data_IF_592679861801
#
_entry.id   IF_592679861801
#
_cell.length_a   1.000
_cell.length_b   1.000
_cell.length_c   1.000
_cell.angle_alpha   90.00
_cell.angle_beta   90.00
_cell.angle_gamma   90.00
#
_symmetry.space_group_name_H-M   'P 1'
#
loop_
_entity.id
_entity.type
_entity.pdbx_description
1 polymer ?
#
# COMPACT_ATOMS: atom_id res chain seq x y z
N UNK A 1 51.31 -54.07 17.39
CA UNK A 1 51.22 -53.28 16.80
C UNK A 1 49.43 -53.55 16.59
N UNK A 2 48.42 -52.76 16.21
CA UNK A 2 47.49 -52.52 15.78
C UNK A 2 46.60 -51.33 15.04
N UNK A 3 45.86 -51.59 14.44
CA UNK A 3 45.32 -50.78 13.56
C UNK A 3 44.38 -49.63 14.66
N UNK A 4 44.51 -48.51 13.84
CA UNK A 4 43.64 -47.54 14.47
C UNK A 4 43.21 -46.65 13.22
N UNK A 5 41.60 -46.43 13.22
CA UNK A 5 40.71 -45.88 12.12
C UNK A 5 39.57 -45.40 12.20
N UNK A 6 39.97 -43.88 12.21
CA UNK A 6 39.53 -42.70 12.18
C UNK A 6 38.16 -42.54 11.27
N UNK A 7 37.04 -42.62 11.24
CA UNK A 7 36.03 -42.20 10.64
C UNK A 7 34.78 -41.14 10.83
N UNK A 8 34.42 -40.93 9.50
CA UNK A 8 33.64 -39.59 9.92
C UNK A 8 32.11 -40.37 8.83
N UNK A 9 30.95 -40.46 9.43
CA UNK A 9 30.29 -42.10 8.59
C UNK A 9 30.79 -42.92 8.82
N UNK A 10 30.55 -43.04 6.81
CA UNK A 10 31.20 -44.47 6.23
C UNK A 10 32.79 -43.40 5.84
N UNK A 11 33.10 -42.25 5.73
CA UNK A 11 34.42 -41.97 5.00
C UNK A 11 35.77 -42.15 6.13
N UNK A 12 36.71 -43.05 5.71
CA UNK A 12 37.73 -42.86 6.64
C UNK A 12 38.72 -41.82 6.24
N UNK A 13 38.62 -41.02 7.60
CA UNK A 13 39.39 -39.73 7.62
C UNK A 13 41.44 -40.21 7.50
N UNK A 14 41.48 -40.95 8.52
CA UNK A 14 42.89 -41.76 8.48
C UNK A 14 43.19 -43.74 9.23
N UNK A 15 43.63 -43.62 8.41
CA UNK A 15 43.88 -45.64 9.03
C UNK A 15 45.30 -45.61 9.53
N UNK A 16 45.88 -45.96 10.75
CA UNK A 16 47.18 -46.20 11.06
C UNK A 16 47.33 -46.94 12.52
N UNK A 17 48.73 -47.49 11.80
CA UNK A 17 49.02 -48.64 12.81
C UNK A 17 49.54 -48.41 13.64
N UNK A 18 48.89 -48.41 15.00
CA UNK A 18 49.78 -48.30 16.37
C UNK A 18 50.15 -49.27 17.48
N UNK A 19 51.59 -48.93 18.00
CA UNK A 19 52.05 -50.27 18.98
C UNK A 19 51.63 -49.92 20.21
N UNK A 20 51.12 -51.69 20.73
CA UNK A 20 50.22 -51.49 22.19
C UNK A 20 50.41 -50.55 22.95
N UNK A 21 50.54 -50.08 23.62
CA UNK A 21 50.21 -48.88 24.93
C UNK A 21 50.91 -47.77 24.50
N UNK A 22 50.61 -47.52 23.20
CA UNK A 22 51.42 -46.60 22.57
C UNK A 22 50.76 -45.50 22.64
N UNK A 23 50.65 -44.14 22.70
CA UNK A 23 49.76 -42.93 22.71
C UNK A 23 48.70 -42.76 21.41
N UNK A 24 46.87 -42.70 21.28
CA UNK A 24 46.42 -42.23 20.07
C UNK A 24 46.42 -41.31 20.19
N UNK A 25 47.00 -40.51 19.01
CA UNK A 25 46.85 -39.25 18.73
C UNK A 25 45.67 -39.07 17.73
N UNK A 26 44.37 -38.24 17.49
CA UNK A 26 43.42 -37.95 16.49
C UNK A 26 44.16 -37.41 15.28
N UNK A 27 43.69 -37.81 14.02
CA UNK A 27 44.02 -36.53 12.69
C UNK A 27 43.16 -35.20 13.38
N UNK A 28 43.27 -34.26 12.42
CA UNK A 28 42.47 -33.01 11.93
C UNK A 28 41.30 -33.54 11.47
N UNK A 29 40.26 -33.39 11.73
CA UNK A 29 38.80 -33.18 10.89
C UNK A 29 39.42 -32.50 9.81
N UNK A 30 38.60 -32.49 8.38
CA UNK A 30 38.64 -31.90 7.45
C UNK A 30 37.57 -30.93 7.34
N UNK A 31 37.81 -29.89 7.15
CA UNK A 31 37.02 -28.61 6.74
C UNK A 31 35.66 -29.04 6.07
N UNK A 32 34.88 -28.51 6.34
CA UNK A 32 33.15 -28.80 6.30
C UNK A 32 32.59 -27.82 5.89
N UNK A 33 32.35 -27.57 4.45
CA UNK A 33 31.37 -25.65 5.04
C UNK A 33 30.03 -26.05 5.36
N UNK A 34 29.36 -25.16 6.21
CA UNK A 34 28.48 -24.72 6.68
C UNK A 34 28.42 -25.82 7.95
N UNK A 35 29.73 -26.64 8.43
CA UNK A 35 29.11 -27.44 9.48
C UNK A 35 31.02 -27.04 10.74
N UNK A 36 30.40 -27.45 11.60
CA UNK A 36 31.58 -27.46 12.89
C UNK A 36 31.71 -28.85 13.39
N UNK A 37 33.06 -29.39 13.27
CA UNK A 37 33.27 -30.46 13.77
C UNK A 37 32.68 -30.58 15.01
N UNK A 38 32.30 -31.78 15.91
CA UNK A 38 31.82 -31.65 17.04
C UNK A 38 33.09 -32.51 17.76
N UNK A 39 34.27 -33.29 17.13
CA UNK A 39 35.40 -34.15 17.92
C UNK A 39 35.07 -35.65 17.60
N UNK A 40 36.00 -36.10 18.06
CA UNK A 40 36.38 -37.65 18.25
C UNK A 40 35.68 -38.07 19.09
N UNK A 41 34.89 -39.45 19.12
CA UNK A 41 34.21 -40.29 20.42
C UNK A 41 35.20 -41.11 20.64
N UNK A 42 34.93 -41.24 22.18
CA UNK A 42 36.26 -41.89 22.69
C UNK A 42 37.47 -42.58 22.62
N UNK A 43 38.12 -41.29 21.85
CA UNK A 43 39.94 -41.79 22.00
C UNK A 43 40.39 -42.57 22.91
N UNK A 44 41.21 -43.49 22.91
CA UNK A 44 41.75 -43.86 24.14
C UNK A 44 43.41 -43.67 23.78
N UNK A 45 43.73 -43.33 25.34
CA UNK A 45 44.58 -42.50 25.27
C UNK A 45 45.82 -43.23 25.19
N UNK A 46 45.48 -44.50 25.36
CA UNK A 46 46.95 -45.26 24.61
C UNK A 46 46.18 -47.04 24.32
N UNK A 47 47.16 -47.24 22.71
CA UNK A 47 46.12 -48.27 21.91
C UNK A 47 46.21 -49.45 22.78
N UNK A 48 44.94 -49.86 22.93
CA UNK A 48 44.85 -51.64 23.65
C UNK A 48 45.29 -52.46 22.78
N UNK A 49 45.16 -53.75 23.14
CA UNK A 49 45.44 -55.08 22.79
C UNK A 49 44.38 -55.56 21.24
N UNK A 50 43.60 -54.71 21.04
CA UNK A 50 42.77 -55.05 19.33
C UNK A 50 42.75 -53.74 18.26
N UNK A 51 42.47 -53.96 17.41
CA UNK A 51 42.09 -52.60 16.52
C UNK A 51 40.82 -52.14 17.24
N UNK A 52 41.19 -50.47 16.73
CA UNK A 52 40.39 -49.45 17.30
C UNK A 52 39.54 -48.61 16.17
N UNK A 53 38.32 -48.43 16.22
CA UNK A 53 37.31 -47.44 15.49
C UNK A 53 37.13 -46.58 15.89
N UNK A 54 37.74 -45.24 15.59
CA UNK A 54 37.03 -43.62 16.28
C UNK A 54 36.29 -43.21 15.09
N UNK A 55 34.76 -42.62 15.99
CA UNK A 55 34.06 -42.08 15.02
C UNK A 55 34.08 -40.15 15.51
N UNK A 56 34.32 -39.54 14.34
CA UNK A 56 33.36 -38.06 14.64
C UNK A 56 32.55 -37.47 14.04
N UNK A 57 31.88 -36.65 14.34
CA UNK A 57 30.99 -35.99 13.69
C UNK A 57 31.08 -34.71 13.43
N UNK A 58 30.34 -33.86 12.69
CA UNK A 58 29.46 -32.67 12.41
C UNK A 58 28.86 -32.38 12.97
N UNK A 59 28.42 -31.03 13.53
CA UNK A 59 27.15 -30.39 13.52
C UNK A 59 27.11 -29.31 12.51
N UNK A 60 26.07 -29.16 11.78
CA UNK A 60 25.36 -28.45 11.35
C UNK A 60 25.21 -26.62 11.97
N UNK A 61 26.14 -25.99 10.89
CA UNK A 61 25.83 -24.41 11.78
C UNK A 61 24.57 -23.81 11.50
N UNK A 62 24.33 -22.60 12.24
CA UNK A 62 22.88 -21.82 11.95
C UNK A 62 24.13 -20.15 11.64
N UNK A 63 23.06 -19.90 10.89
CA UNK A 63 23.29 -18.51 10.23
C UNK A 63 21.83 -17.75 10.53
N UNK A 64 22.35 -16.35 10.55
CA UNK A 64 20.89 -15.06 10.55
C UNK A 64 20.76 -15.05 9.42
N UNK A 65 19.39 -15.09 9.02
CA UNK A 65 18.57 -14.21 7.79
C UNK A 65 17.76 -13.65 8.27
N UNK A 66 18.65 -12.33 8.04
CA UNK A 66 17.35 -10.46 8.39
C UNK A 66 16.52 -10.41 7.07
N UNK A 67 15.31 -9.86 7.44
CA UNK A 67 14.99 -9.23 6.56
C UNK A 67 14.65 -7.76 7.12
N UNK A 68 14.99 -6.92 6.59
CA UNK A 68 14.53 -5.31 6.15
C UNK A 68 13.57 -4.78 5.32
N UNK A 69 12.53 -3.76 5.40
CA UNK A 69 11.66 -3.25 5.01
C UNK A 69 12.41 -1.91 5.40
N UNK A 70 12.16 -0.77 3.66
CA UNK A 70 12.46 0.28 4.27
C UNK A 70 14.15 0.37 4.39
N UNK A 71 14.95 -0.46 5.21
CA UNK A 71 16.48 -0.10 6.24
C UNK A 71 15.67 -0.60 6.87
N UNK A 72 14.77 -1.20 7.95
CA UNK A 72 14.54 -1.23 8.96
C UNK A 72 14.81 -2.72 9.21
N UNK A 73 15.16 -3.24 10.44
CA UNK A 73 15.07 -4.89 10.86
C UNK A 73 13.59 -5.02 10.71
N UNK A 74 12.95 -6.00 9.82
CA UNK A 74 11.63 -6.31 10.04
C UNK A 74 11.53 -7.54 10.65
N UNK A 75 12.52 -9.12 10.76
CA UNK A 75 12.45 -10.18 11.23
C UNK A 75 14.26 -10.51 11.04
N UNK A 76 14.03 -11.03 12.45
CA UNK A 76 15.26 -11.63 12.06
C UNK A 76 15.37 -13.60 12.54
N UNK A 77 16.04 -14.45 12.31
CA UNK A 77 15.83 -15.80 12.46
C UNK A 77 17.39 -16.49 12.37
N UNK A 78 17.60 -17.55 13.29
CA UNK A 78 18.72 -18.15 12.96
C UNK A 78 18.45 -19.52 12.28
N UNK A 79 18.82 -20.20 10.88
CA UNK A 79 18.53 -21.20 10.14
C UNK A 79 20.04 -21.85 10.02
N UNK A 80 19.51 -23.05 9.72
CA UNK A 80 20.72 -24.03 10.10
C UNK A 80 21.19 -24.23 8.28
N UNK A 81 22.58 -24.21 8.43
CA UNK A 81 23.26 -24.25 6.71
C UNK A 81 22.70 -25.37 6.10
N UNK A 82 22.40 -25.13 4.56
CA UNK A 82 21.53 -25.67 3.43
C UNK A 82 20.12 -26.19 3.57
N UNK A 83 19.58 -25.26 5.23
CA UNK A 83 18.29 -25.89 4.72
C UNK A 83 17.50 -24.46 3.80
N UNK A 84 16.13 -25.24 3.40
CA UNK A 84 15.22 -24.42 2.08
C UNK A 84 14.68 -23.30 3.06
N UNK A 85 14.85 -22.23 2.30
CA UNK A 85 13.99 -20.70 3.06
C UNK A 85 12.94 -20.50 2.12
N UNK A 86 11.79 -20.55 2.78
CA UNK A 86 10.48 -20.03 2.62
C UNK A 86 10.28 -18.14 2.67
N UNK A 87 10.06 -18.08 1.72
CA UNK A 87 9.75 -16.35 1.81
C UNK A 87 9.25 -15.86 3.46
N UNK A 88 9.29 -14.51 3.99
CA UNK A 88 8.59 -14.56 5.03
C UNK A 88 6.83 -14.10 4.16
N UNK A 89 5.68 -13.55 4.87
CA UNK A 89 4.71 -13.21 4.26
C UNK A 89 5.39 -11.66 4.04
N UNK A 90 4.53 -11.07 2.56
CA UNK A 90 4.39 -9.91 2.50
C UNK A 90 4.14 -8.53 3.47
N UNK A 91 4.68 -7.64 4.17
CA UNK A 91 3.96 -6.73 5.06
C UNK A 91 3.29 -5.86 4.38
N UNK A 92 2.33 -5.64 5.42
CA UNK A 92 1.14 -4.90 4.72
C UNK A 92 0.86 -3.36 5.84
N UNK A 93 0.78 -2.15 4.55
CA UNK A 93 0.70 -1.15 5.10
C UNK A 93 -0.16 -0.43 4.74
N UNK A 94 -1.20 0.17 5.02
CA UNK A 94 -1.95 1.17 3.90
C UNK A 94 -1.67 2.27 3.26
N UNK A 95 -2.67 2.44 2.26
CA UNK A 95 -1.69 3.49 1.32
C UNK A 95 -0.54 3.05 0.25
N UNK A 96 -0.06 1.32 0.55
CA UNK A 96 1.62 1.78 0.27
C UNK A 96 1.09 0.00 -0.50
N UNK A 97 2.14 -0.04 -1.40
CA UNK A 97 2.49 -1.51 -2.21
C UNK A 97 3.76 -2.18 -1.55
N UNK A 98 4.30 -3.45 -1.22
CA UNK A 98 5.45 -3.52 -0.95
C UNK A 98 6.07 -4.06 -2.30
N UNK A 99 7.36 -4.32 -2.24
CA UNK A 99 7.80 -4.52 -3.21
C UNK A 99 8.43 -6.22 -4.14
N UNK A 100 8.17 -7.04 -2.40
CA UNK A 100 8.39 -8.37 -2.36
C UNK A 100 10.03 -8.18 -1.49
N UNK A 101 10.44 -9.57 -1.70
CA UNK A 101 11.47 -9.27 -1.14
C UNK A 101 12.79 -9.88 -2.19
N UNK A 102 13.83 -9.00 -1.97
CA UNK A 102 14.84 -9.21 -2.83
C UNK A 102 15.95 -9.80 -1.71
N UNK A 103 17.17 -10.72 -2.44
CA UNK A 103 18.06 -11.51 -1.86
C UNK A 103 18.12 -12.61 -1.56
N UNK A 104 16.63 -12.99 -1.62
CA UNK A 104 16.66 -14.35 -0.69
C UNK A 104 16.98 -15.52 -1.22
N UNK A 105 17.72 -16.28 -1.01
CA UNK A 105 18.34 -17.49 -1.46
C UNK A 105 17.19 -18.64 -1.26
N UNK A 106 17.29 -19.38 -2.32
CA UNK A 106 16.82 -21.04 -2.25
C UNK A 106 17.31 -21.47 -0.58
N UNK A 107 18.20 -21.55 -0.05
CA UNK A 107 18.91 -22.18 0.97
C UNK A 107 19.80 -21.41 1.74
N UNK A 108 20.22 -21.75 2.64
CA UNK A 108 20.78 -20.81 3.44
C UNK A 108 22.12 -21.20 3.41
N UNK A 109 22.78 -20.40 2.68
CA UNK A 109 24.47 -20.12 2.68
C UNK A 109 25.17 -20.24 4.05
N UNK A 110 26.63 -20.42 3.70
CA UNK A 110 27.79 -20.73 5.04
C UNK A 110 27.98 -18.90 5.95
N UNK A 111 27.16 -18.73 5.30
CA UNK A 111 27.19 -17.29 5.80
C UNK A 111 25.80 -16.45 6.80
N UNK A 112 25.90 -15.00 7.21
CA UNK A 112 24.83 -14.06 7.27
C UNK A 112 23.96 -13.89 6.14
N UNK A 113 22.85 -13.65 5.64
CA UNK A 113 22.22 -13.13 4.78
C UNK A 113 20.86 -12.60 5.22
N UNK A 114 21.10 -10.75 4.75
CA UNK A 114 19.85 -9.94 3.97
C UNK A 114 19.53 -10.16 3.05
N UNK A 115 18.04 -10.19 4.13
CA UNK A 115 16.70 -10.03 2.71
C UNK A 115 16.02 -8.54 2.81
N UNK A 116 15.80 -7.53 1.75
CA UNK A 116 15.38 -6.18 1.46
C UNK A 116 13.96 -6.22 0.98
N UNK A 117 13.13 -5.55 1.35
CA UNK A 117 11.83 -4.99 0.75
C UNK A 117 11.70 -3.46 0.80
N UNK A 118 11.03 -3.16 -0.22
CA UNK A 118 10.42 -1.17 -0.10
C UNK A 118 9.35 -1.41 -0.02
N UNK A 119 8.60 -0.31 0.78
CA UNK A 119 7.40 0.58 -0.15
C UNK A 119 7.38 1.58 -0.85
N UNK A 120 6.23 0.99 -1.91
CA UNK A 120 5.72 2.49 -2.74
C UNK A 120 4.72 2.91 -2.08
N UNK A 121 4.61 4.46 -1.83
CA UNK A 121 3.11 5.27 -1.70
C UNK A 121 2.33 4.97 -3.11
N UNK A 122 1.18 4.61 -3.03
CA UNK A 122 0.06 4.42 -4.00
C UNK A 122 -0.41 6.06 -4.29
N UNK A 123 -0.99 5.94 -5.28
CA UNK A 123 -2.47 7.04 -5.89
C UNK A 123 -3.65 6.30 -6.09
N UNK A 124 -4.35 7.34 -5.55
CA UNK A 124 -6.05 7.12 -5.78
C UNK A 124 -6.91 7.78 -7.06
N UNK A 125 -7.43 7.42 -7.87
CA UNK A 125 -8.67 8.58 -8.16
C UNK A 125 -9.32 9.31 -7.32
N UNK A 126 -9.24 10.64 -7.18
CA UNK A 126 -10.48 11.55 -7.19
C UNK A 126 -11.03 12.50 -8.44
N UNK A 127 -12.59 11.85 -8.40
CA UNK A 127 -13.33 12.48 -9.42
C UNK A 127 -14.11 13.30 -8.85
N UNK A 128 -14.83 14.70 -9.41
CA UNK A 128 -15.12 15.73 -9.02
C UNK A 128 -16.60 15.34 -10.10
N UNK A 129 -17.78 15.55 -9.59
CA UNK A 129 -18.73 14.94 -10.69
C UNK A 129 -19.99 15.71 -10.04
N UNK A 130 -20.36 16.88 -11.37
CA UNK A 130 -22.04 17.46 -11.04
C UNK A 130 -23.37 16.85 -11.72
N UNK A 131 -24.08 15.84 -11.10
CA UNK A 131 -24.47 15.39 -11.49
C UNK A 131 -23.92 14.24 -12.44
N UNK A 132 -24.57 13.61 -13.34
CA UNK A 132 -23.71 12.75 -14.47
C UNK A 132 -22.24 13.54 -15.13
N UNK A 133 -22.37 14.58 -15.02
CA UNK A 133 -20.90 14.92 -15.68
C UNK A 133 -19.79 15.26 -14.50
N UNK A 134 -19.05 14.57 -15.32
CA UNK A 134 -17.02 15.24 -14.75
C UNK A 134 -16.63 16.24 -14.72
N UNK A 135 -16.17 16.85 -13.69
CA UNK A 135 -15.46 18.08 -13.44
C UNK A 135 -14.13 17.76 -13.86
N UNK A 136 -13.55 16.73 -12.89
CA UNK A 136 -12.18 17.01 -13.12
C UNK A 136 -11.98 15.48 -12.43
N UNK A 137 -11.25 14.76 -13.28
CA UNK A 137 -10.46 13.74 -12.74
C UNK A 137 -9.32 13.37 -12.49
N UNK A 138 -8.46 13.37 -11.42
CA UNK A 138 -6.78 13.22 -11.13
C UNK A 138 -6.89 12.32 -10.06
N UNK A 139 -5.15 11.87 -10.49
CA UNK A 139 -4.34 11.14 -9.62
C UNK A 139 -3.86 11.93 -8.40
N UNK A 140 -4.15 11.15 -7.09
CA UNK A 140 -3.76 12.27 -5.94
C UNK A 140 -2.59 11.04 -4.90
N UNK A 141 -1.86 10.85 -4.48
CA UNK A 141 -1.07 10.44 -3.60
C UNK A 141 -1.43 10.55 -2.30
N UNK A 142 -1.42 8.66 -1.82
CA UNK A 142 -2.00 8.82 -0.55
C UNK A 142 -1.35 9.79 0.44
N UNK A 143 -2.37 10.39 1.16
CA UNK A 143 -2.26 11.53 2.18
C UNK A 143 -1.67 12.51 1.68
N UNK A 144 -2.05 12.61 0.65
CA UNK A 144 -1.60 14.20 0.33
C UNK A 144 -2.99 14.86 0.59
N UNK A 145 -3.08 16.25 0.25
CA UNK A 145 -4.44 17.15 0.43
C UNK A 145 -5.06 17.09 -1.05
N UNK A 146 -6.04 16.66 -0.71
CA UNK A 146 -7.12 16.84 -2.23
C UNK A 146 -7.84 17.91 -2.23
N UNK A 147 -7.42 18.73 -3.03
CA UNK A 147 -7.75 20.26 -3.45
C UNK A 147 -9.34 19.85 -4.91
N UNK A 148 -10.14 20.43 -4.37
CA UNK A 148 -11.21 20.39 -5.55
C UNK A 148 -11.06 21.68 -6.46
N UNK A 149 -11.55 21.42 -7.56
CA UNK A 149 -11.68 22.41 -8.68
C UNK A 149 -12.41 23.02 -8.47
N UNK A 150 -12.68 24.21 -9.04
CA UNK A 150 -13.66 25.59 -9.50
C UNK A 150 -15.12 24.96 -10.69
N UNK A 151 -15.62 25.25 -9.86
CA UNK A 151 -16.77 24.63 -10.48
C UNK A 151 -17.28 25.29 -11.76
N UNK A 152 -17.88 25.40 -13.19
CA UNK A 152 -17.82 25.59 -14.14
C UNK A 152 -18.82 26.80 -14.05
N UNK A 153 -19.59 27.74 -14.66
CA UNK A 153 -20.11 29.10 -14.44
C UNK A 153 -21.29 27.80 -15.25
N UNK A 154 -22.49 28.37 -14.49
CA UNK A 154 -23.77 28.05 -15.09
C UNK A 154 -25.03 29.06 -15.19
N UNK A 155 -25.40 29.72 -16.20
CA UNK A 155 -26.56 30.93 -16.46
C UNK A 155 -27.93 30.64 -15.34
N UNK A 156 -28.22 31.71 -14.65
CA UNK A 156 -29.34 31.09 -13.95
C UNK A 156 -29.10 30.38 -12.29
N UNK A 157 -27.46 30.08 -11.88
CA UNK A 157 -27.24 29.02 -10.78
C UNK A 157 -26.05 29.53 -10.11
N UNK A 158 -25.86 29.47 -9.09
CA UNK A 158 -25.11 29.49 -8.41
C UNK A 158 -24.11 28.08 -7.69
N UNK A 159 -23.17 27.85 -7.88
CA UNK A 159 -22.41 26.95 -7.38
C UNK A 159 -22.78 26.59 -5.58
N UNK A 160 -23.47 25.60 -5.61
CA UNK A 160 -23.76 25.31 -3.79
C UNK A 160 -22.36 24.50 -2.97
N UNK A 161 -20.97 24.09 -3.78
CA UNK A 161 -20.35 23.93 -3.02
C UNK A 161 -19.90 22.40 -3.47
N UNK A 162 -19.01 22.02 -3.49
CA UNK A 162 -18.60 20.41 -3.09
C UNK A 162 -18.47 19.63 -1.96
N UNK A 163 -19.47 18.49 -2.28
CA UNK A 163 -19.59 17.58 -1.09
C UNK A 163 -18.86 16.75 -0.65
N UNK A 164 -18.83 16.79 1.19
CA UNK A 164 -17.85 15.66 1.68
C UNK A 164 -16.05 15.81 1.03
N UNK A 165 -15.86 16.90 0.69
CA UNK A 165 -14.19 16.44 0.02
C UNK A 165 -13.27 16.07 1.08
N UNK A 166 -12.62 15.14 0.95
CA UNK A 166 -12.26 14.86 2.14
C UNK A 166 -10.51 16.09 2.32
N UNK A 167 -10.36 16.01 3.77
CA UNK A 167 -9.03 16.51 3.63
C UNK A 167 -7.52 16.34 3.58
N UNK A 168 -7.25 14.80 2.96
CA UNK A 168 -6.55 13.87 2.28
C UNK A 168 -6.96 13.03 1.35
N UNK A 169 -5.96 11.99 0.71
CA UNK A 169 -6.01 11.41 0.00
C UNK A 169 -6.55 9.73 1.08
N UNK A 170 -7.43 9.08 0.82
CA UNK A 170 -7.80 7.87 1.32
C UNK A 170 -6.88 7.18 0.65
N UNK A 171 -6.54 5.73 1.59
CA UNK A 171 -6.40 4.30 0.50
C UNK A 171 -7.43 3.86 -0.62
N UNK A 172 -8.04 4.43 -1.17
CA UNK A 172 -9.20 4.06 -1.94
C UNK A 172 -9.54 5.45 -2.98
N UNK A 173 -9.93 5.14 -4.49
CA UNK A 173 -10.56 5.82 -5.07
C UNK A 173 -11.90 7.29 -4.57
N UNK A 174 -11.85 8.32 -4.67
CA UNK A 174 -13.08 9.37 -4.41
C UNK A 174 -14.36 9.21 -5.04
N UNK A 175 -15.06 9.38 -5.14
CA UNK A 175 -15.97 10.27 -5.95
C UNK A 175 -17.12 11.98 -4.78
N UNK A 176 -16.59 12.99 -5.30
CA UNK A 176 -16.83 14.05 -4.86
C UNK A 176 -18.21 14.73 -5.32
N UNK A 177 -19.52 14.83 -4.85
CA UNK A 177 -20.42 15.56 -5.63
C UNK A 177 -20.42 17.17 -5.47
N UNK A 178 -21.03 17.79 -6.16
CA UNK A 178 -21.15 19.16 -6.26
C UNK A 178 -22.67 19.30 -7.04
N UNK A 179 -23.20 20.60 -7.02
CA UNK A 179 -24.49 21.15 -6.96
C UNK A 179 -24.53 22.71 -7.50
N UNK A 180 -25.50 22.66 -7.81
CA UNK A 180 -26.26 24.30 -8.07
C UNK A 180 -27.16 23.79 -7.58
N UNK A 181 -28.01 25.86 -6.88
CA UNK A 181 -28.77 26.00 -6.67
C UNK A 181 -29.19 27.17 -8.12
N UNK A 182 -30.98 26.81 -7.75
CA UNK A 182 -31.29 28.06 -8.91
C UNK A 182 -31.12 29.16 -8.30
N UNK A 183 -31.43 30.15 -9.42
CA UNK A 183 -30.81 31.71 -8.80
C UNK A 183 -32.82 32.24 -8.96
N UNK A 184 -32.55 33.14 -8.29
CA UNK A 184 -34.46 33.84 -8.22
C UNK A 184 -34.25 35.12 -8.78
N UNK A 185 -34.88 35.79 -9.69
CA UNK A 185 -34.57 36.79 -9.76
C UNK A 185 -35.88 37.68 -9.81
N UNK A 186 -36.12 38.98 -10.33
CA UNK A 186 -37.25 39.69 -9.46
C UNK A 186 -37.78 39.92 -11.05
N UNK A 187 -38.98 39.19 -11.03
CA UNK A 187 -40.43 40.05 -11.62
C UNK A 187 -40.83 41.49 -11.35
N UNK A 188 -40.82 42.23 -11.66
CA UNK A 188 -41.78 43.07 -11.27
C UNK A 188 -42.73 43.92 -12.72
N UNK A 189 -44.55 43.92 -12.40
CA UNK A 189 -45.11 44.46 -13.22
C UNK A 189 -45.59 45.78 -12.67
N UNK A 190 -45.21 46.72 -13.73
CA UNK A 190 -45.78 47.95 -13.82
C UNK A 190 -47.04 48.22 -14.29
N UNK A 191 -47.85 49.39 -14.28
CA UNK A 191 -49.10 50.14 -14.75
C UNK A 191 -48.62 51.96 -14.70
N UNK A 192 -48.87 52.06 -15.80
CA UNK A 192 -48.86 53.50 -15.76
C UNK A 192 -47.23 54.09 -15.08
N UNK A 193 -46.56 53.23 -15.37
CA UNK A 193 -45.11 53.57 -15.35
C UNK A 193 -44.99 53.20 -13.64
N UNK A 194 -45.97 53.13 -12.96
CA UNK A 194 -45.87 52.87 -11.26
C UNK A 194 -45.42 51.16 -10.89
N UNK A 195 -44.93 50.64 -10.14
CA UNK A 195 -44.52 49.64 -9.63
C UNK A 195 -46.51 49.01 -9.01
N UNK A 196 -46.61 47.60 -9.55
CA UNK A 196 -47.80 47.25 -9.78
C UNK A 196 -47.77 45.79 -8.73
N UNK A 197 -46.73 45.54 -8.98
CA UNK A 197 -46.51 44.09 -8.27
C UNK A 197 -44.95 43.77 -8.67
N UNK A 198 -43.94 43.05 -8.01
CA UNK A 198 -43.24 42.30 -7.81
C UNK A 198 -42.77 41.06 -7.23
N UNK A 199 -42.45 40.03 -7.69
CA UNK A 199 -42.16 38.66 -7.29
C UNK A 199 -41.05 37.98 -7.63
N UNK A 200 -40.68 37.41 -6.57
CA UNK A 200 -38.78 36.63 -6.77
C UNK A 200 -39.58 35.03 -7.81
N UNK A 201 -38.96 35.30 -8.63
CA UNK A 201 -39.04 33.60 -9.62
C UNK A 201 -38.22 32.96 -10.18
N UNK A 202 -38.01 31.88 -10.12
CA UNK A 202 -36.88 31.08 -10.27
C UNK A 202 -36.79 31.44 -11.62
N UNK A 203 -35.13 30.76 -12.07
CA UNK A 203 -34.74 30.79 -13.27
C UNK A 203 -35.11 30.33 -14.26
N UNK A 204 -35.52 30.21 -15.01
CA UNK A 204 -36.24 28.98 -16.05
C UNK A 204 -37.87 28.93 -15.68
N UNK A 205 -38.30 29.18 -14.73
CA UNK A 205 -39.67 29.21 -14.30
C UNK A 205 -40.45 29.86 -15.71
N UNK A 206 -41.39 29.20 -15.82
CA UNK A 206 -42.32 29.60 -16.67
C UNK A 206 -43.30 30.55 -16.26
N UNK A 207 -43.47 32.07 -16.48
CA UNK A 207 -44.30 33.14 -16.24
C UNK A 207 -45.60 32.98 -16.41
N UNK A 208 -46.77 32.89 -15.47
CA UNK A 208 -47.88 32.98 -15.59
C UNK A 208 -48.19 34.55 -15.49
N UNK A 209 -48.59 35.38 -16.84
CA UNK A 209 -49.32 37.06 -16.29
C UNK A 209 -49.87 36.99 -14.91
N UNK A 210 -49.75 37.51 -14.42
CA UNK A 210 -50.78 38.64 -13.55
C UNK A 210 -52.26 38.76 -14.09
N UNK A 211 -53.38 38.01 -13.30
CA UNK A 211 -54.43 38.98 -13.53
C UNK A 211 -54.41 40.58 -13.75
N UNK A 212 -55.57 40.98 -14.84
CA UNK A 212 -55.56 42.42 -15.37
C UNK A 212 -55.96 43.32 -14.06
N UNK A 213 -55.21 44.51 -14.08
CA UNK A 213 -55.21 44.92 -12.77
C UNK A 213 -57.06 45.74 -13.38
N UNK A 214 -58.01 46.15 -12.06
CA UNK A 214 -58.83 46.68 -12.28
C UNK A 214 -58.65 48.63 -12.02
N UNK A 215 -59.73 49.11 -13.14
CA UNK A 215 -59.59 50.44 -12.73
C UNK A 215 -60.89 51.25 -13.17
N UNK A 216 -61.63 51.93 -12.75
CA UNK A 216 -62.96 52.82 -13.17
C UNK A 216 -62.55 53.27 -13.63
N UNK A 217 -63.50 53.38 -15.12
CA UNK A 217 -63.70 53.79 -16.29
C UNK A 217 -62.14 53.77 -17.18
N UNK A 218 -61.61 52.65 -17.05
CA UNK A 218 -60.47 52.14 -17.91
C UNK A 218 -60.37 50.76 -18.20
N UNK A 219 -59.66 50.66 -19.73
CA UNK A 219 -59.94 49.38 -19.90
C UNK A 219 -58.26 48.80 -20.10
N UNK A 220 -57.86 47.52 -19.23
CA UNK A 220 -56.20 47.46 -19.59
C UNK A 220 -56.01 46.68 -20.73
N UNK A 221 -54.60 47.31 -20.90
CA UNK A 221 -54.46 46.93 -22.39
C UNK A 221 -53.73 45.47 -22.71
N UNK A 222 -53.71 45.01 -21.48
CA UNK A 222 -52.58 43.58 -21.47
C UNK A 222 -50.84 44.01 -20.63
N UNK A 223 -50.51 43.12 -20.33
CA UNK A 223 -48.92 43.19 -20.17
C UNK A 223 -48.40 43.37 -21.39
N UNK A 224 -47.08 44.11 -21.31
CA UNK A 224 -46.25 44.16 -22.49
C UNK A 224 -44.72 43.56 -21.77
N UNK A 225 -43.97 42.86 -22.82
CA UNK A 225 -42.52 42.30 -22.85
C UNK A 225 -42.19 41.29 -21.64
N UNK A 226 -43.60 40.72 -21.61
CA UNK A 226 -43.65 39.21 -20.59
C UNK A 226 -42.97 38.40 -21.07
N UNK A 227 -41.57 37.97 -20.76
CA UNK A 227 -40.87 36.88 -21.14
C UNK A 227 -41.66 35.37 -20.92
N UNK A 228 -41.53 34.55 -21.80
CA UNK A 228 -42.23 32.91 -21.25
C UNK A 228 -41.54 32.41 -20.16
N UNK A 229 -40.29 32.53 -20.05
CA UNK A 229 -39.69 31.80 -18.69
C UNK A 229 -38.91 32.87 -18.38
N UNK A 230 -38.70 33.22 -16.85
CA UNK A 230 -38.17 34.06 -15.94
C UNK A 230 -36.48 33.93 -16.35
N UNK A 231 -35.86 34.89 -17.32
CA UNK A 231 -34.20 34.98 -17.49
C UNK A 231 -33.48 35.16 -16.47
N UNK A 232 -32.02 35.09 -16.56
CA UNK A 232 -31.33 35.47 -15.45
C UNK A 232 -30.78 36.95 -15.14
N UNK A 233 -31.45 37.47 -15.05
CA UNK A 233 -31.80 39.19 -14.48
C UNK A 233 -33.46 39.42 -14.18
N UNK A 234 -33.04 40.55 -13.44
CA UNK A 234 -34.76 41.73 -13.04
C UNK A 234 -34.95 41.67 -14.11
#
# INVERSE_FOLDING_TARGET
>A
SYQAVFKIGEEVIESKTVVYGAEVVAPEAPAKEGHTFAGWQDVPATMPAHDIVVMGSYTVNKYTLTYKVDGAEYKSVEVDYGTTITAEPAPEKEGYTFSGWQGLPETMPAKDVEVTGTFSINSYQAVFKIGEEIIESKAVVYGEEVVAPEAPAKEGHTFAGWQNVPATMPAHDIVVMGSYTVNKYTLTYKVDGAEYKSVEVDYGTTITAEPAPEKEGYTFSGWQGLPETMPAKD
#
